data_IF_290308001492
#
_entry.id   IF_290308001492
#
_cell.length_a   1.000
_cell.length_b   1.000
_cell.length_c   1.000
_cell.angle_alpha   90.00
_cell.angle_beta   90.00
_cell.angle_gamma   90.00
#
_symmetry.space_group_name_H-M   'P 1'
#
loop_
_entity.id
_entity.type
_entity.pdbx_description
1 polymer ?
#
# COMPACT_ATOMS: atom_id res chain seq x y z
N UNK A 1 24.48 -16.48 -68.98
CA UNK A 1 24.32 -15.48 -68.03
C UNK A 1 23.90 -16.34 -66.64
N UNK A 2 24.70 -15.75 -65.72
CA UNK A 2 23.91 -16.42 -64.39
C UNK A 2 23.27 -15.67 -63.50
N UNK A 3 22.38 -16.04 -62.71
CA UNK A 3 21.20 -15.40 -61.82
C UNK A 3 21.61 -16.25 -60.37
N UNK A 4 22.18 -15.53 -59.74
CA UNK A 4 22.67 -16.03 -58.16
C UNK A 4 21.34 -16.23 -57.52
N UNK A 5 20.82 -16.81 -56.65
CA UNK A 5 19.56 -17.53 -55.85
C UNK A 5 20.75 -16.88 -54.32
N UNK A 6 19.64 -15.48 -54.07
CA UNK A 6 19.95 -15.04 -52.74
C UNK A 6 18.82 -16.00 -51.74
N UNK A 7 19.49 -16.80 -50.78
CA UNK A 7 18.82 -16.90 -49.99
C UNK A 7 18.89 -15.94 -48.87
N UNK A 8 17.56 -15.35 -47.90
CA UNK A 8 17.76 -14.89 -47.33
C UNK A 8 17.39 -15.70 -46.25
N UNK A 9 18.67 -15.52 -45.09
CA UNK A 9 18.58 -16.11 -43.56
C UNK A 9 17.84 -15.27 -42.75
N UNK A 10 16.47 -15.36 -42.54
CA UNK A 10 15.95 -15.09 -41.39
C UNK A 10 16.47 -15.15 -40.17
N UNK A 11 17.25 -14.08 -39.22
CA UNK A 11 18.01 -14.21 -37.70
C UNK A 11 16.79 -14.62 -36.73
N UNK A 12 16.51 -15.51 -36.06
CA UNK A 12 15.09 -15.31 -35.22
C UNK A 12 16.29 -14.54 -33.91
N UNK A 13 15.98 -13.71 -33.90
CA UNK A 13 17.07 -13.59 -32.14
C UNK A 13 16.16 -13.99 -31.67
N UNK A 14 16.00 -14.81 -30.45
CA UNK A 14 15.92 -15.72 -29.58
C UNK A 14 16.45 -14.67 -28.17
N UNK A 15 15.30 -13.77 -27.96
CA UNK A 15 15.92 -13.32 -26.52
C UNK A 15 15.66 -14.54 -25.63
N UNK A 16 17.25 -14.69 -25.11
CA UNK A 16 17.63 -15.32 -23.80
C UNK A 16 16.73 -14.84 -22.39
N UNK A 17 15.45 -15.31 -22.43
CA UNK A 17 15.11 -14.85 -20.72
C UNK A 17 15.90 -15.60 -19.89
N UNK A 18 16.84 -13.87 -19.42
CA UNK A 18 17.89 -14.27 -18.42
C UNK A 18 16.87 -14.95 -16.76
N UNK A 19 17.35 -16.46 -16.48
CA UNK A 19 16.84 -17.15 -15.71
C UNK A 19 17.67 -16.68 -14.72
N UNK A 20 16.80 -15.74 -13.60
CA UNK A 20 17.19 -15.19 -12.14
C UNK A 20 17.69 -17.12 -11.21
N UNK A 21 18.98 -17.05 -11.19
CA UNK A 21 18.83 -17.96 -10.32
C UNK A 21 18.28 -18.19 -8.61
N UNK A 22 16.63 -18.56 -8.70
CA UNK A 22 16.27 -18.65 -7.41
C UNK A 22 16.86 -19.27 -6.75
N UNK A 23 17.39 -19.25 -5.60
CA UNK A 23 18.02 -19.91 -4.22
C UNK A 23 16.91 -19.86 -3.16
N UNK A 24 16.93 -21.25 -3.29
CA UNK A 24 15.86 -21.83 -2.06
C UNK A 24 16.23 -21.59 -0.68
N UNK A 25 15.66 -21.24 0.00
CA UNK A 25 15.86 -20.98 1.24
C UNK A 25 16.32 -22.01 2.43
N UNK A 26 16.79 -22.16 2.97
CA UNK A 26 17.39 -23.44 4.29
C UNK A 26 15.87 -23.58 4.93
N UNK A 27 15.53 -22.78 5.46
CA UNK A 27 14.44 -22.81 6.66
C UNK A 27 12.84 -23.28 5.20
N UNK A 28 12.91 -23.26 4.00
CA UNK A 28 11.64 -23.46 3.35
C UNK A 28 10.63 -21.90 3.34
N UNK A 29 11.21 -21.21 4.33
CA UNK A 29 9.77 -19.98 3.99
C UNK A 29 10.79 -19.27 2.71
N UNK A 30 9.72 -18.24 2.06
CA UNK A 30 10.36 -17.55 0.53
C UNK A 30 10.71 -16.54 1.12
N UNK A 31 11.48 -15.35 0.83
CA UNK A 31 12.31 -14.65 1.08
C UNK A 31 11.11 -13.00 1.71
N UNK A 32 9.66 -13.06 0.73
CA UNK A 32 8.58 -11.82 1.46
C UNK A 32 7.60 -12.65 1.65
N UNK A 33 7.18 -13.67 1.93
CA UNK A 33 6.44 -14.33 2.49
C UNK A 33 6.37 -14.36 3.80
N UNK A 34 5.36 -14.07 4.64
CA UNK A 34 5.49 -14.11 6.14
C UNK A 34 5.17 -15.53 7.09
N UNK A 35 5.98 -16.28 7.46
CA UNK A 35 5.90 -17.11 7.82
C UNK A 35 4.56 -17.84 8.81
N UNK A 36 4.03 -16.48 9.14
CA UNK A 36 2.61 -16.55 10.01
C UNK A 36 1.41 -16.69 8.48
N UNK A 37 1.56 -16.74 7.33
CA UNK A 37 0.77 -16.95 6.68
C UNK A 37 0.09 -17.96 6.52
N UNK A 38 -0.83 -18.12 6.63
CA UNK A 38 -1.65 -19.47 6.25
C UNK A 38 -1.60 -20.68 5.36
N UNK A 39 -1.47 -21.53 5.12
CA UNK A 39 -1.04 -23.03 4.40
C UNK A 39 -2.00 -22.75 2.83
N UNK A 40 -3.39 -22.64 3.29
CA UNK A 40 -4.71 -22.46 2.05
C UNK A 40 -4.56 -21.23 1.41
N UNK A 41 -3.55 -20.12 2.21
CA UNK A 41 -3.25 -19.04 1.62
C UNK A 41 -1.58 -18.92 0.38
N UNK A 42 -0.86 -19.55 0.46
CA UNK A 42 0.20 -20.01 -0.07
C UNK A 42 -0.27 -20.40 -1.78
N UNK A 43 -1.43 -20.67 -2.11
CA UNK A 43 -1.86 -21.22 -3.40
C UNK A 43 -3.26 -20.30 -3.63
N UNK A 44 -3.65 -19.71 -5.19
CA UNK A 44 -4.74 -19.46 -5.42
C UNK A 44 -4.87 -20.32 -6.62
N UNK A 45 -6.20 -20.74 -7.06
CA UNK A 45 -7.03 -20.67 -7.75
C UNK A 45 -8.04 -19.58 -8.84
N UNK A 46 -7.37 -19.66 -9.86
CA UNK A 46 -7.71 -17.93 -10.74
C UNK A 46 -9.04 -18.73 -11.42
N UNK A 47 -10.49 -17.45 -11.48
CA UNK A 47 -11.32 -17.48 -12.51
C UNK A 47 -11.04 -18.53 -13.68
N UNK A 48 -10.19 -18.51 -13.97
CA UNK A 48 -9.72 -18.94 -15.12
C UNK A 48 -9.40 -20.55 -14.98
N UNK A 49 -8.91 -20.66 -13.91
CA UNK A 49 -8.37 -22.41 -13.88
C UNK A 49 -6.68 -21.97 -13.49
N UNK A 50 -6.44 -21.19 -13.96
CA UNK A 50 -4.65 -21.27 -13.48
C UNK A 50 -4.46 -21.09 -11.68
N UNK A 51 -3.22 -21.79 -11.41
CA UNK A 51 -3.23 -21.68 -10.10
C UNK A 51 -1.64 -20.39 -10.27
N UNK A 52 -1.84 -19.72 -9.15
CA UNK A 52 -1.15 -18.71 -8.60
C UNK A 52 -0.21 -19.21 -7.02
N UNK A 53 0.86 -18.62 -6.78
CA UNK A 53 1.91 -18.92 -6.07
C UNK A 53 1.98 -17.54 -5.31
N UNK A 54 1.70 -17.37 -4.05
CA UNK A 54 1.83 -16.48 -2.99
C UNK A 54 3.42 -16.00 -3.44
N UNK A 55 3.51 -14.59 -3.66
CA UNK A 55 5.26 -14.28 -3.97
C UNK A 55 5.38 -13.27 -2.63
N UNK A 56 4.33 -12.86 -2.08
CA UNK A 56 4.66 -11.63 -0.75
C UNK A 56 3.44 -11.87 -0.31
N UNK A 57 3.18 -11.59 0.90
CA UNK A 57 2.37 -11.31 2.19
C UNK A 57 2.79 -10.82 3.13
N UNK A 58 2.17 -10.21 3.79
CA UNK A 58 2.43 -9.42 5.19
C UNK A 58 1.01 -9.87 6.31
N UNK A 59 1.44 -10.48 7.66
CA UNK A 59 0.14 -10.76 8.07
C UNK A 59 0.07 -9.44 9.12
N UNK A 60 1.23 -9.27 9.82
CA UNK A 60 1.46 -7.43 10.54
C UNK A 60 0.84 -8.04 11.92
N UNK A 61 1.52 -9.80 12.13
CA UNK A 61 1.44 -10.15 13.76
C UNK A 61 2.72 -9.65 14.55
N UNK A 62 3.07 -9.00 14.44
CA UNK A 62 4.34 -8.34 15.02
C UNK A 62 4.13 -7.25 15.80
N UNK A 63 3.54 -6.69 17.38
CA UNK A 63 3.00 -5.80 17.50
C UNK A 63 4.56 -4.26 17.72
N UNK A 64 4.06 -3.22 17.42
CA UNK A 64 4.83 -2.26 17.73
C UNK A 64 6.01 -1.99 16.10
N UNK A 65 5.85 -2.89 15.14
CA UNK A 65 6.60 -1.72 14.18
C UNK A 65 6.93 -1.16 14.01
N UNK A 66 8.55 -0.64 13.60
CA UNK A 66 8.68 0.94 13.06
C UNK A 66 8.62 0.19 11.64
N UNK A 67 8.11 1.15 10.99
CA UNK A 67 8.22 1.40 9.08
C UNK A 67 9.02 2.33 8.74
N UNK A 68 9.59 2.74 9.80
CA UNK A 68 11.20 4.06 9.42
C UNK A 68 11.53 3.61 7.98
N UNK A 69 12.41 4.48 7.45
CA UNK A 69 13.80 3.95 6.38
C UNK A 69 14.69 3.17 7.02
N UNK A 70 15.04 1.24 6.46
CA UNK A 70 15.57 1.12 7.33
C UNK A 70 15.31 0.15 8.32
N UNK A 71 13.86 0.09 8.95
CA UNK A 71 13.71 -0.79 9.97
C UNK A 71 12.92 -1.93 9.75
N UNK A 72 12.05 -1.98 8.96
CA UNK A 72 11.33 -2.67 8.21
C UNK A 72 11.79 -3.28 6.72
N UNK A 73 11.77 -4.83 6.22
CA UNK A 73 12.08 -5.21 5.66
C UNK A 73 11.52 -5.41 3.92
N UNK A 74 10.37 -5.01 4.28
CA UNK A 74 9.21 -5.04 3.67
C UNK A 74 8.00 -4.03 3.30
N UNK A 75 8.43 -3.07 4.03
CA UNK A 75 7.64 -1.71 4.42
C UNK A 75 8.32 -0.82 4.53
N UNK A 76 7.74 0.62 4.06
CA UNK A 76 8.57 1.90 4.27
C UNK A 76 7.45 2.60 4.70
N UNK A 77 7.82 3.42 5.62
CA UNK A 77 6.66 4.84 5.85
C UNK A 77 7.51 6.17 4.97
N UNK A 78 6.72 6.84 4.88
CA UNK A 78 6.66 8.19 4.31
C UNK A 78 7.10 9.38 4.72
N UNK A 79 7.74 10.49 4.75
CA UNK A 79 7.39 11.85 4.87
C UNK A 79 7.52 12.82 4.41
N UNK A 80 6.38 13.36 3.95
CA UNK A 80 5.90 14.29 2.57
C UNK A 80 4.71 14.84 3.03
N UNK A 81 4.68 16.24 2.03
CA UNK A 81 3.72 17.19 2.23
C UNK A 81 2.31 16.24 1.06
N UNK A 82 1.54 16.06 1.45
CA UNK A 82 0.80 15.67 0.31
C UNK A 82 0.62 16.82 -1.16
N UNK A 83 1.16 17.03 -2.52
CA UNK A 83 1.46 17.76 -3.63
C UNK A 83 0.16 17.86 -4.39
N UNK A 84 -0.73 16.84 -4.24
CA UNK A 84 -1.65 17.09 -4.79
C UNK A 84 -3.19 17.22 -4.49
N UNK A 85 -4.10 17.54 -5.27
CA UNK A 85 -5.16 18.35 -4.95
C UNK A 85 -5.48 19.40 -3.47
N UNK A 86 -4.35 19.59 -3.36
CA UNK A 86 -4.45 21.01 -2.20
C UNK A 86 -4.89 20.64 -0.98
N UNK A 87 -4.32 19.21 -0.61
CA UNK A 87 -4.24 18.44 0.65
C UNK A 87 -3.96 19.05 1.47
N UNK A 88 -4.32 19.03 2.91
CA UNK A 88 -4.32 20.10 4.26
C UNK A 88 -3.33 18.99 5.05
N UNK A 89 -2.81 17.69 4.53
CA UNK A 89 -2.31 16.46 5.44
C UNK A 89 -1.01 16.44 5.32
N UNK A 90 0.32 15.95 5.94
CA UNK A 90 1.24 15.76 5.73
C UNK A 90 1.18 13.83 5.89
N UNK A 91 2.06 13.29 5.46
CA UNK A 91 2.47 12.08 5.74
C UNK A 91 3.84 11.83 6.58
N UNK A 92 3.85 11.54 7.78
CA UNK A 92 4.70 11.36 8.79
C UNK A 92 5.19 10.14 9.26
N UNK A 93 5.98 9.65 9.73
CA UNK A 93 6.79 8.06 9.85
C UNK A 93 6.32 7.69 11.11
N UNK A 94 5.47 8.28 12.14
CA UNK A 94 4.90 7.95 13.57
C UNK A 94 3.60 7.71 13.42
N UNK A 95 2.87 8.23 12.10
CA UNK A 95 1.34 7.94 12.00
C UNK A 95 1.26 6.13 11.43
N UNK A 96 2.15 5.40 11.21
CA UNK A 96 1.95 4.28 11.07
C UNK A 96 2.62 3.38 11.95
N UNK A 97 2.26 2.12 12.47
CA UNK A 97 2.96 1.30 13.20
C UNK A 97 1.76 -0.39 12.91
N UNK A 98 2.26 -1.08 14.03
CA UNK A 98 0.92 -2.35 14.33
C UNK A 98 0.84 -2.23 15.41
N UNK A 99 -0.29 -2.88 16.10
CA UNK A 99 -0.70 -3.30 16.99
C UNK A 99 -1.28 -4.16 17.31
N UNK A 100 -1.50 -4.96 18.32
CA UNK A 100 -2.50 -5.83 18.78
C UNK A 100 -3.61 -5.89 20.22
N UNK A 101 -4.65 -5.81 20.06
CA UNK A 101 -5.62 -6.17 20.40
C UNK A 101 -6.05 -7.80 20.96
N UNK A 102 -5.98 -7.93 22.17
CA UNK A 102 -5.64 -9.86 22.64
C UNK A 102 -5.07 -10.74 21.20
N UNK A 103 -5.53 -11.68 20.92
CA UNK A 103 -4.68 -12.19 19.67
C UNK A 103 -5.01 -11.95 18.62
N UNK A 104 -5.82 -10.44 18.25
CA UNK A 104 -5.32 -10.22 16.86
C UNK A 104 -4.78 -8.84 16.47
N UNK A 105 -3.62 -8.66 15.82
CA UNK A 105 -2.50 -8.19 15.56
C UNK A 105 -3.30 -7.46 14.21
N UNK A 106 -3.07 -6.01 13.74
CA UNK A 106 -3.33 -5.11 12.95
C UNK A 106 -1.94 -4.27 12.77
N UNK A 107 -2.44 -3.99 11.71
CA UNK A 107 -1.23 -2.35 10.56
C UNK A 107 -2.38 -1.15 10.89
N UNK A 108 -1.95 -0.43 11.60
CA UNK A 108 -3.10 0.98 11.91
C UNK A 108 -2.46 1.90 11.03
N UNK A 109 -3.33 2.65 10.13
CA UNK A 109 -2.79 4.47 9.78
C UNK A 109 -3.73 4.99 10.82
N UNK A 110 -3.01 6.43 11.38
CA UNK A 110 -3.26 6.94 12.31
C UNK A 110 -3.39 8.70 11.04
N UNK A 111 -4.45 9.39 11.89
CA UNK A 111 -4.58 10.99 10.96
C UNK A 111 -4.69 11.96 12.65
N UNK A 112 -4.18 13.08 12.76
CA UNK A 112 -4.54 13.68 14.09
C UNK A 112 -4.29 15.03 13.41
N UNK A 113 -5.18 15.58 14.50
CA UNK A 113 -4.60 17.02 14.18
C UNK A 113 -3.42 17.81 14.32
N UNK A 114 -2.49 18.15 13.31
CA UNK A 114 -0.92 18.43 13.91
C UNK A 114 -0.55 19.92 12.91
N UNK A 115 -0.52 20.77 13.35
CA UNK A 115 -0.47 22.02 12.63
C UNK A 115 0.88 21.85 12.47
N UNK A 116 1.63 21.90 11.06
CA UNK A 116 3.05 22.08 10.92
C UNK A 116 3.37 22.91 9.63
N UNK A 117 4.10 23.98 9.62
CA UNK A 117 4.50 24.32 8.99
C UNK A 117 5.93 23.97 7.89
N UNK A 118 5.66 24.04 6.42
CA UNK A 118 6.73 23.62 5.67
C UNK A 118 7.13 24.53 4.74
N UNK A 119 8.53 25.35 4.31
CA UNK A 119 8.66 25.71 3.29
C UNK A 119 8.87 24.86 2.28
N UNK A 120 7.99 25.28 1.11
CA UNK A 120 7.90 24.29 -0.08
C UNK A 120 8.17 25.17 -0.95
N UNK A 121 8.77 24.51 -2.48
CA UNK A 121 9.14 25.34 -3.59
C UNK A 121 7.80 24.93 -4.37
N UNK A 122 7.57 26.41 -4.86
CA UNK A 122 6.25 26.70 -5.51
C UNK A 122 6.25 27.36 -6.72
N UNK A 123 6.06 26.14 -7.85
CA UNK A 123 6.55 26.75 -9.63
C UNK A 123 5.35 27.26 -9.93
N UNK A 124 4.31 28.07 -9.19
CA UNK A 124 3.12 28.46 -9.91
C UNK A 124 3.67 30.11 -9.17
N UNK A 125 4.42 30.51 -8.46
CA UNK A 125 4.88 31.87 -8.45
C UNK A 125 5.06 32.47 -9.25
N UNK A 126 5.06 33.65 -9.64
CA UNK A 126 5.89 34.47 -10.71
C UNK A 126 6.41 35.92 -9.90
N UNK A 127 7.74 35.78 -9.64
CA UNK A 127 9.08 34.67 -9.74
C UNK A 127 8.53 33.52 -9.06
N UNK A 128 8.87 32.03 -9.63
CA UNK A 128 8.95 31.00 -8.87
C UNK A 128 10.00 31.06 -7.50
N UNK A 129 9.37 30.20 -6.26
CA UNK A 129 10.50 30.38 -5.14
C UNK A 129 9.50 29.68 -3.72
N UNK A 130 10.52 29.91 -3.19
CA UNK A 130 9.90 29.11 -2.09
C UNK A 130 9.48 30.28 -0.81
N UNK A 131 8.16 29.44 -0.96
CA UNK A 131 6.93 29.53 0.31
C UNK A 131 6.76 28.93 1.19
N UNK A 132 6.32 29.31 2.63
CA UNK A 132 6.10 28.52 3.78
C UNK A 132 4.21 28.16 3.50
N UNK A 133 4.08 27.17 4.08
CA UNK A 133 2.63 26.21 3.69
C UNK A 133 2.25 25.27 4.99
N UNK A 134 1.24 26.12 5.42
CA UNK A 134 0.67 24.94 6.77
C UNK A 134 -0.42 24.40 6.32
N UNK A 135 0.45 22.70 6.90
CA UNK A 135 -0.88 21.72 6.90
C UNK A 135 -1.49 22.09 8.63
N UNK A 136 -2.95 21.30 8.17
CA UNK A 136 -3.65 21.10 9.46
C UNK A 136 -3.49 19.60 9.90
N UNK A 137 -3.21 18.51 9.25
CA UNK A 137 -3.12 17.72 10.03
C UNK A 137 -2.23 16.31 9.56
N UNK A 138 -1.75 15.31 9.96
CA UNK A 138 -0.75 14.44 10.02
C UNK A 138 -0.99 13.15 10.41
N UNK A 139 -1.42 12.65 8.68
CA UNK A 139 -1.42 10.92 8.62
C UNK A 139 -0.34 9.99 8.44
N UNK A 140 -0.78 8.85 7.84
CA UNK A 140 0.41 8.18 7.80
C UNK A 140 0.54 7.33 6.10
N UNK A 141 1.45 7.34 5.29
CA UNK A 141 1.45 6.20 4.02
C UNK A 141 2.87 5.53 4.45
N UNK A 142 2.57 4.03 4.01
CA UNK A 142 3.79 3.28 3.47
C UNK A 142 4.02 3.02 2.37
N UNK A 143 4.50 2.71 2.17
CA UNK A 143 5.33 1.65 0.68
C UNK A 143 6.15 0.59 0.53
N UNK A 144 5.97 0.09 -0.54
CA UNK A 144 6.83 -1.38 -0.63
C UNK A 144 7.90 -0.96 -1.81
N UNK A 145 8.58 0.00 -1.84
CA UNK A 145 9.73 0.85 -2.62
C UNK A 145 10.54 -0.09 -3.12
N UNK A 146 10.19 -0.53 -4.72
CA UNK A 146 10.67 -1.72 -5.19
C UNK A 146 10.79 -2.76 -5.03
N UNK A 147 10.10 -3.08 -3.88
CA UNK A 147 10.09 -4.50 -3.66
C UNK A 147 9.30 -5.77 -4.58
N UNK A 148 8.21 -5.31 -5.22
CA UNK A 148 7.09 -5.52 -6.06
C UNK A 148 6.61 -5.12 -7.36
N UNK A 149 7.44 -5.88 -8.46
CA UNK A 149 6.90 -5.61 -9.60
C UNK A 149 5.48 -6.43 -9.52
N UNK A 150 4.37 -5.75 -10.13
CA UNK A 150 3.00 -6.00 -10.20
C UNK A 150 2.90 -6.34 -11.40
N UNK A 151 3.46 -7.41 -12.24
CA UNK A 151 3.44 -7.59 -14.02
C UNK A 151 1.78 -8.54 -13.86
N UNK A 152 1.13 -8.88 -13.13
CA UNK A 152 -0.05 -9.83 -13.29
C UNK A 152 -0.22 -10.48 -11.85
N UNK A 153 -1.22 -11.04 -11.41
CA UNK A 153 -1.97 -11.79 -10.41
C UNK A 153 -2.91 -11.03 -9.72
N UNK A 154 -2.87 -11.37 -8.22
CA UNK A 154 -4.44 -10.58 -7.47
C UNK A 154 -3.26 -10.05 -6.20
N UNK A 155 -3.85 -9.05 -5.73
CA UNK A 155 -4.00 -8.84 -4.02
C UNK A 155 -4.91 -8.32 -3.65
N UNK A 156 -4.77 -9.32 -2.78
CA UNK A 156 -5.91 -9.59 -1.55
C UNK A 156 -5.39 -8.57 -0.09
N UNK A 157 -6.37 -7.47 0.11
CA UNK A 157 -6.44 -6.88 2.11
C UNK A 157 -7.48 -7.34 2.48
N UNK A 158 -7.32 -7.53 3.75
CA UNK A 158 -8.31 -7.49 4.66
C UNK A 158 -8.01 -6.25 5.16
N UNK A 159 -8.91 -4.81 5.34
CA UNK A 159 -8.55 -3.67 5.76
C UNK A 159 -10.31 -3.57 6.07
N UNK A 160 -9.72 -2.60 7.62
CA UNK A 160 -11.45 -2.01 8.05
C UNK A 160 -11.00 -0.48 7.42
N UNK A 161 -11.76 -0.19 7.39
CA UNK A 161 -11.72 1.55 6.98
C UNK A 161 -12.19 2.19 8.26
N UNK A 162 -11.96 3.50 8.34
CA UNK A 162 -11.95 4.03 9.59
C UNK A 162 -14.02 4.42 9.59
N UNK A 163 -14.00 4.63 11.12
CA UNK A 163 -15.58 4.85 11.13
C UNK A 163 -15.58 4.73 12.66
N UNK A 164 -16.65 5.81 13.20
CA UNK A 164 -16.98 6.06 14.41
C UNK A 164 -17.75 4.66 14.66
N UNK A 165 -17.29 3.29 14.59
CA UNK A 165 -17.97 2.18 15.29
C UNK A 165 -18.42 1.85 16.92
N UNK A 166 -18.07 2.89 17.18
CA UNK A 166 -18.51 2.22 18.96
C UNK A 166 -19.73 3.38 19.33
N UNK A 167 -20.28 2.16 20.65
CA UNK A 167 -21.53 3.08 20.79
C UNK A 167 -21.70 4.16 21.28
N UNK A 168 -20.31 4.41 22.20
CA UNK A 168 -20.17 5.67 22.84
C UNK A 168 -20.07 6.94 21.70
N UNK A 169 -19.75 6.61 20.10
CA UNK A 169 -19.88 7.49 19.37
C UNK A 169 -20.76 8.43 19.04
N UNK A 170 -22.34 7.89 19.22
CA UNK A 170 -23.81 8.44 19.11
C UNK A 170 -24.00 8.21 17.32
N UNK A 171 -23.08 7.81 16.68
CA UNK A 171 -23.27 6.72 15.72
C UNK A 171 -24.99 5.80 15.50
N UNK A 172 -25.71 6.39 14.96
CA UNK A 172 -27.24 5.57 14.47
C UNK A 172 -26.84 3.99 13.85
N UNK A 173 -26.14 4.42 13.34
CA UNK A 173 -26.02 2.92 12.35
C UNK A 173 -25.20 1.42 13.34
N UNK A 174 -24.19 2.13 14.36
CA UNK A 174 -23.96 1.27 15.50
C UNK A 174 -25.29 0.43 15.61
N UNK A 175 -26.23 0.85 16.44
CA UNK A 175 -27.04 0.74 16.84
C UNK A 175 -28.43 -0.84 16.02
N UNK A 176 -28.08 -0.42 14.72
CA UNK A 176 -28.68 -1.44 13.67
C UNK A 176 -27.55 -2.59 13.01
N UNK A 177 -26.17 -2.31 13.55
CA UNK A 177 -25.74 -3.06 13.38
C UNK A 177 -25.28 -3.80 11.51
N UNK A 178 -26.03 -3.14 10.73
CA UNK A 178 -26.11 -4.04 9.56
C UNK A 178 -24.75 -3.45 8.57
N UNK A 179 -24.50 -4.41 8.18
CA UNK A 179 -23.83 -4.16 6.99
C UNK A 179 -23.93 -3.87 6.00
N UNK A 180 -25.51 -3.90 5.46
CA UNK A 180 -25.93 -4.11 4.51
C UNK A 180 -27.15 -2.71 4.27
N UNK A 181 -27.06 -2.19 4.56
CA UNK A 181 -28.38 -0.98 4.95
C UNK A 181 -27.44 0.46 4.84
N UNK A 182 -27.54 1.03 4.18
CA UNK A 182 -27.10 2.34 3.77
C UNK A 182 -27.29 3.49 4.67
N UNK A 183 -25.98 4.07 5.25
CA UNK A 183 -25.36 4.75 6.65
C UNK A 183 -26.91 6.18 6.78
N UNK A 184 -26.98 6.32 7.48
CA UNK A 184 -28.10 7.16 7.79
C UNK A 184 -27.25 8.49 7.94
N UNK A 185 -25.88 8.57 7.93
CA UNK A 185 -25.31 9.73 8.22
C UNK A 185 -23.58 9.36 7.20
N UNK A 186 -23.05 10.67 6.57
CA UNK A 186 -21.23 10.15 6.40
C UNK A 186 -20.71 10.75 7.19
N UNK A 187 -21.70 11.82 8.29
CA UNK A 187 -20.62 12.20 9.25
C UNK A 187 -20.05 11.45 10.57
N UNK A 188 -19.80 10.11 10.65
CA UNK A 188 -19.30 8.86 11.18
C UNK A 188 -18.54 8.04 10.82
N UNK A 189 -18.64 8.26 8.84
CA UNK A 189 -17.58 7.53 8.20
C UNK A 189 -17.16 8.55 6.93
N UNK A 190 -16.28 9.08 7.93
CA UNK A 190 -15.32 9.88 6.70
C UNK A 190 -14.59 9.16 5.44
N UNK A 191 -15.02 9.40 4.27
CA UNK A 191 -14.38 8.73 3.06
C UNK A 191 -14.36 10.05 2.63
N UNK A 192 -13.25 10.30 1.54
CA UNK A 192 -12.88 11.16 0.65
C UNK A 192 -13.53 11.99 0.10
N UNK A 193 -14.01 13.44 0.17
CA UNK A 193 -12.55 14.09 0.41
C UNK A 193 -12.43 14.87 1.08
N UNK A 194 -12.58 14.58 2.50
CA UNK A 194 -12.89 15.46 3.55
C UNK A 194 -11.68 15.32 5.13
N UNK A 195 -10.80 14.38 4.58
CA UNK A 195 -9.72 13.72 5.32
C UNK A 195 -9.35 12.38 4.71
N UNK A 196 -8.17 12.26 4.50
CA UNK A 196 -7.34 11.58 3.52
C UNK A 196 -7.09 10.15 4.68
N UNK A 197 -8.42 9.41 5.20
CA UNK A 197 -7.68 8.47 5.60
C UNK A 197 -8.20 7.12 4.42
N UNK A 198 -7.45 7.50 3.29
CA UNK A 198 -7.21 6.28 2.29
C UNK A 198 -6.06 5.47 2.79
N UNK A 199 -6.45 4.23 2.91
CA UNK A 199 -5.39 2.90 2.47
C UNK A 199 -5.29 3.11 0.92
N UNK A 200 -4.49 4.41 0.20
CA UNK A 200 -4.59 4.62 -0.85
C UNK A 200 -3.13 3.67 -1.15
N UNK A 201 -3.81 2.50 -1.58
CA UNK A 201 -3.06 1.46 -2.25
C UNK A 201 -2.84 2.21 -3.89
N UNK A 202 -1.74 3.30 -3.80
CA UNK A 202 -1.32 3.97 -5.02
C UNK A 202 -0.22 3.03 -5.66
N UNK A 203 0.04 1.92 -6.89
CA UNK A 203 0.63 1.71 -7.03
C UNK A 203 0.99 2.03 -8.54
N UNK A 204 2.20 3.04 -8.41
CA UNK A 204 3.13 3.41 -9.36
C UNK A 204 3.98 2.27 -10.08
#
# INVERSE_FOLDING_TARGET
>A
MLVKVVGAVTAVMVATVQAKTEYSTKSGVLPWVDPATPSDRQTYTSSRGDTWDLVMSDEFNTEGRSFEPGDDHLWTSIEKADGVNSALEIYQHNMTSTECDGDTCYFYIKADIKETTLKLWNDYLSPAGYEDVTFYYAGGMVQSWNKFCLQGGMLEVRAQLPGAVTNASGNPDVKTGSGSVRTASINYYPTWPGEEYSAAFTFE
#
